data_IF_707639780815
#
_entry.id   IF_707639780815
#
_cell.length_a   1.000
_cell.length_b   1.000
_cell.length_c   1.000
_cell.angle_alpha   90.00
_cell.angle_beta   90.00
_cell.angle_gamma   90.00
#
_symmetry.space_group_name_H-M   'P 1'
#
loop_
_entity.id
_entity.type
_entity.pdbx_description
1 polymer ?
#
# COMPACT_ATOMS: atom_id res chain seq x y z
N UNK A 1 2.39 4.93 8.26
CA UNK A 1 1.81 6.29 8.78
C UNK A 1 0.35 5.83 8.83
N UNK A 2 -0.56 5.71 9.88
CA UNK A 2 -2.04 6.40 9.45
C UNK A 2 -2.20 7.02 10.83
N UNK A 3 -3.05 8.15 10.75
CA UNK A 3 -3.75 9.09 11.70
C UNK A 3 -4.90 8.81 11.78
N UNK A 4 -5.49 9.29 12.98
CA UNK A 4 -6.84 9.56 13.40
C UNK A 4 -6.69 10.04 14.04
N UNK A 5 -8.10 11.28 13.58
CA UNK A 5 -7.97 12.40 14.02
C UNK A 5 -9.65 12.29 15.04
N UNK A 6 -9.55 12.25 16.61
CA UNK A 6 -10.56 12.32 17.02
C UNK A 6 -11.99 10.72 16.97
N UNK A 7 -10.90 10.13 17.00
CA UNK A 7 -11.30 8.68 16.49
C UNK A 7 -10.01 7.56 17.32
N UNK A 8 -10.34 6.34 17.83
CA UNK A 8 -9.56 5.51 17.63
C UNK A 8 -9.06 4.40 16.50
N UNK A 9 -8.60 3.52 16.86
CA UNK A 9 -7.64 2.30 16.22
C UNK A 9 -8.85 2.12 15.55
N UNK A 10 -9.82 1.70 14.03
CA UNK A 10 -10.46 1.04 13.32
C UNK A 10 -10.13 0.61 12.28
N UNK A 11 -10.37 -0.74 11.82
CA UNK A 11 -9.71 -1.29 10.44
C UNK A 11 -10.80 -1.11 9.48
N UNK A 12 -10.72 -0.38 8.25
CA UNK A 12 -11.60 0.31 7.25
C UNK A 12 -11.13 -0.35 6.41
N UNK A 13 -12.00 -1.03 5.66
CA UNK A 13 -11.80 -1.94 4.50
C UNK A 13 -11.37 -0.89 3.49
N UNK A 14 -10.20 -1.26 2.48
CA UNK A 14 -9.68 -0.85 1.11
C UNK A 14 -9.14 0.71 1.92
N UNK A 15 -8.68 1.14 3.38
CA UNK A 15 -8.14 2.02 3.85
C UNK A 15 -6.81 1.48 3.69
N UNK A 16 -5.52 2.02 3.38
CA UNK A 16 -4.37 1.63 2.98
C UNK A 16 -3.43 1.54 4.41
N UNK A 17 -3.04 0.74 5.12
CA UNK A 17 -2.11 0.38 6.71
C UNK A 17 -0.55 0.32 6.50
N UNK A 18 -0.01 1.31 6.34
CA UNK A 18 1.10 1.32 6.45
C UNK A 18 2.05 1.78 8.22
N UNK A 19 3.17 1.02 8.01
CA UNK A 19 4.75 1.47 8.90
C UNK A 19 5.43 3.46 8.61
N UNK A 20 6.28 3.90 8.98
CA UNK A 20 7.10 5.35 8.83
C UNK A 20 8.44 4.94 9.76
N UNK A 21 9.53 4.82 8.56
CA UNK A 21 10.79 4.69 9.36
C UNK A 21 10.91 3.07 9.89
N UNK A 22 11.49 2.92 10.68
CA UNK A 22 11.66 1.30 11.61
C UNK A 22 9.97 0.75 11.64
N UNK A 23 9.17 1.08 11.82
CA UNK A 23 7.91 0.81 11.84
C UNK A 23 7.11 -0.16 10.83
N UNK A 24 8.29 -0.25 9.49
CA UNK A 24 7.66 -0.98 8.49
C UNK A 24 8.29 -0.50 7.49
N UNK A 25 8.45 -1.41 5.88
CA UNK A 25 8.16 -1.35 4.92
C UNK A 25 7.07 -1.70 3.90
N UNK A 26 6.43 -0.52 2.58
CA UNK A 26 5.07 -1.05 2.44
C UNK A 26 4.41 -0.46 3.04
N UNK A 27 2.69 -0.98 1.99
CA UNK A 27 1.27 -0.92 2.56
C UNK A 27 1.04 -2.09 2.34
N UNK A 28 -0.01 -1.99 3.19
CA UNK A 28 -1.44 -3.54 3.09
C UNK A 28 -2.96 -2.82 2.92
N UNK A 29 -3.50 -3.66 2.45
CA UNK A 29 -4.67 -3.40 2.78
C UNK A 29 -5.21 -2.68 1.53
N UNK A 30 -4.11 -1.71 0.11
CA UNK A 30 -4.64 -1.12 -0.25
C UNK A 30 -3.99 -1.46 -2.07
N UNK A 31 -4.07 -0.91 -3.24
CA UNK A 31 -3.96 -0.86 -4.44
C UNK A 31 -1.59 -1.16 -4.60
N UNK A 32 -1.47 -0.54 -3.35
CA UNK A 32 0.08 -0.76 -3.44
C UNK A 32 0.68 -2.35 -2.98
N UNK A 33 0.02 -3.05 -2.04
CA UNK A 33 -0.31 -3.88 -1.41
C UNK A 33 0.17 -4.83 -3.09
N UNK A 34 -1.45 -4.69 -3.57
CA UNK A 34 -1.57 -6.29 -4.88
C UNK A 34 -0.22 -5.56 -5.95
N UNK A 35 0.19 -4.72 -5.99
CA UNK A 35 1.67 -4.37 -7.15
C UNK A 35 2.28 -4.68 -6.71
N UNK A 36 2.86 -4.46 -5.28
CA UNK A 36 3.98 -4.98 -4.62
C UNK A 36 4.39 -6.33 -4.63
N UNK A 37 3.03 -7.43 -4.76
CA UNK A 37 2.94 -9.03 -5.45
C UNK A 37 3.12 -9.47 -6.84
N UNK A 38 3.11 -8.11 -7.20
CA UNK A 38 3.59 -7.84 -9.31
C UNK A 38 4.44 -7.57 -9.96
N UNK A 39 5.13 -8.13 -10.43
CA UNK A 39 6.57 -7.33 -11.83
C UNK A 39 5.51 -6.68 -12.57
N UNK A 40 6.34 -5.34 -12.71
CA UNK A 40 6.03 -4.81 -14.43
C UNK A 40 6.76 -5.20 -15.33
N UNK A 41 6.14 -5.15 -16.24
CA UNK A 41 7.15 -5.68 -17.91
C UNK A 41 6.60 -5.05 -18.74
N UNK A 42 7.80 -4.38 -19.23
CA UNK A 42 7.40 -3.49 -20.25
C UNK A 42 7.63 -4.20 -21.86
N UNK A 43 7.20 -4.34 -22.83
CA UNK A 43 6.98 -4.78 -24.11
C UNK A 43 7.07 -4.03 -24.92
N UNK A 44 7.72 -3.61 -25.68
CA UNK A 44 8.14 -2.55 -26.87
C UNK A 44 8.08 -3.70 -28.63
N UNK A 45 6.92 -3.51 -28.98
CA UNK A 45 6.98 -4.12 -30.57
C UNK A 45 7.14 -3.02 -31.62
N UNK A 46 8.42 -3.58 -32.70
CA UNK A 46 8.18 -2.14 -33.60
C UNK A 46 8.79 -3.72 -35.07
N UNK A 47 7.71 -2.41 -35.70
CA UNK A 47 7.09 -3.21 -37.16
C UNK A 47 7.62 -2.66 -37.90
#
# INVERSE_FOLDING_TARGET
GCVWINGGPRHFMSTGFAGYKNSGIGREECLDELLSYTQSKSIHIIL
#
